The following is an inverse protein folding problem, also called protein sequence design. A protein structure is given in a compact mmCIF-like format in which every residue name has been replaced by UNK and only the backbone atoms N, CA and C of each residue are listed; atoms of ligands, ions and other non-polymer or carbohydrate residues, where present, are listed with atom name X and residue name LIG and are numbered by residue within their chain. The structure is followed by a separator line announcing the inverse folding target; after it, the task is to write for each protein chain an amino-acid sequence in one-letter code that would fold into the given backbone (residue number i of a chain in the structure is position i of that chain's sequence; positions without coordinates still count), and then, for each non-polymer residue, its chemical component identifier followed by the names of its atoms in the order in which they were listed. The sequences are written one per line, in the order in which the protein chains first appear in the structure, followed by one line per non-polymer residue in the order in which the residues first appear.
data_IF_242062665813
#
_entry.id   IF_242062665813
#
_cell.length_a   1.000
_cell.length_b   1.000
_cell.length_c   1.000
_cell.angle_alpha   90.00
_cell.angle_beta   90.00
_cell.angle_gamma   90.00
#
_symmetry.space_group_name_H-M   'P 1'
#
loop_
_entity.id
_entity.type
_entity.pdbx_description
1 polymer ?
#
# COMPACT_ATOMS: atom_id res chain seq x y z
N UNK A 1 35.04 21.82 0.05
CA UNK A 1 34.73 20.82 -0.81
C UNK A 1 34.14 19.92 0.11
N UNK A 2 32.75 19.52 -0.26
CA UNK A 2 31.76 18.33 0.05
C UNK A 2 32.68 16.61 0.87
N UNK A 3 32.78 16.25 2.28
CA UNK A 3 33.17 15.00 2.41
C UNK A 3 32.85 13.99 1.63
N UNK A 4 33.83 13.29 1.01
CA UNK A 4 33.39 12.36 0.00
C UNK A 4 32.50 11.27 -0.04
N UNK A 5 32.65 11.12 1.67
CA UNK A 5 31.15 10.26 2.30
C UNK A 5 29.72 11.36 1.92
N UNK A 6 29.74 12.18 2.07
CA UNK A 6 28.45 12.92 1.23
C UNK A 6 27.81 12.48 -0.19
N UNK A 7 29.14 12.86 -1.12
CA UNK A 7 29.18 12.57 -2.10
C UNK A 7 28.51 10.71 -2.82
N UNK A 8 29.96 9.94 -2.08
CA UNK A 8 29.31 8.88 -2.10
C UNK A 8 27.99 7.70 -1.16
N UNK A 9 27.36 8.59 -0.85
CA UNK A 9 26.62 8.00 0.47
C UNK A 9 25.86 6.11 0.17
N UNK A 10 25.44 6.21 -1.05
CA UNK A 10 24.25 5.10 -1.65
C UNK A 10 25.54 4.06 -1.47
N UNK A 11 26.19 3.86 -2.74
CA UNK A 11 27.56 3.22 -2.71
C UNK A 11 28.14 2.63 -1.73
N UNK A 12 28.50 3.61 -0.69
CA UNK A 12 28.82 3.24 0.56
C UNK A 12 27.84 2.43 1.57
N UNK A 13 26.58 2.69 1.58
CA UNK A 13 25.70 1.95 2.28
C UNK A 13 25.76 0.41 1.73
N UNK A 14 25.92 0.51 0.30
CA UNK A 14 25.12 -0.59 -0.35
C UNK A 14 26.78 -1.50 -0.24
N UNK A 15 27.83 -0.81 -0.27
CA UNK A 15 29.11 -1.40 0.40
C UNK A 15 29.09 -2.23 1.53
N UNK A 16 28.57 -1.69 2.39
CA UNK A 16 28.46 -1.71 3.97
C UNK A 16 27.26 -3.46 4.51
N UNK A 17 26.29 -3.08 3.35
CA UNK A 17 24.72 -4.08 3.47
C UNK A 17 25.62 -5.53 3.01
N UNK A 18 26.42 -5.39 1.83
CA UNK A 18 26.91 -6.59 1.47
C UNK A 18 28.26 -7.30 2.18
N UNK A 19 29.11 -6.17 2.85
CA UNK A 19 29.57 -6.84 4.11
C UNK A 19 29.07 -7.43 5.34
N UNK A 20 28.44 -6.79 5.30
CA UNK A 20 27.21 -7.71 6.86
C UNK A 20 26.27 -8.57 5.81
N UNK A 21 26.13 -8.97 5.30
CA UNK A 21 25.03 -9.86 4.13
C UNK A 21 26.49 -11.07 4.54
N UNK A 22 27.27 -10.90 4.01
CA UNK A 22 28.62 -11.56 4.35
C UNK A 22 29.12 -12.54 5.43
N UNK A 23 28.29 -11.87 6.49
CA UNK A 23 28.41 -12.34 7.56
C UNK A 23 27.50 -12.80 8.71
N UNK A 24 26.80 -12.77 7.81
CA UNK A 24 24.77 -13.53 8.11
C UNK A 24 24.49 -12.62 9.03
N UNK A 25 24.82 -11.25 9.39
CA UNK A 25 24.24 -10.01 9.81
C UNK A 25 22.67 -9.32 9.64
N UNK A 26 21.79 -10.13 9.28
CA UNK A 26 20.85 -10.14 8.84
C UNK A 26 19.84 -8.20 9.66
N UNK A 27 20.40 -8.32 10.58
CA UNK A 27 19.58 -6.99 10.95
C UNK A 27 20.05 -5.79 10.47
N UNK A 28 21.66 -5.82 10.83
CA UNK A 28 22.53 -4.31 9.81
C UNK A 28 22.06 -4.71 8.39
N UNK A 29 21.89 -5.47 7.63
CA UNK A 29 21.46 -5.51 6.22
C UNK A 29 20.08 -4.90 5.93
N UNK A 30 19.09 -5.09 7.17
CA UNK A 30 17.98 -5.06 6.93
C UNK A 30 17.69 -3.23 7.31
N UNK A 31 18.38 -2.45 7.97
CA UNK A 31 18.76 -1.37 8.39
C UNK A 31 19.09 -0.67 7.33
N UNK A 32 19.99 -1.45 6.75
CA UNK A 32 20.49 -0.29 5.47
C UNK A 32 19.94 -0.06 4.19
N UNK A 33 18.89 -1.77 3.94
CA UNK A 33 18.29 -1.54 2.95
C UNK A 33 17.22 -0.83 3.29
N UNK A 34 16.31 -0.59 4.35
CA UNK A 34 14.99 -0.22 4.10
C UNK A 34 15.12 1.08 4.98
N UNK A 35 16.25 1.96 5.62
CA UNK A 35 15.90 3.22 6.24
C UNK A 35 16.42 4.18 5.42
N UNK A 36 15.94 5.50 5.33
CA UNK A 36 16.41 6.46 4.94
C UNK A 36 17.56 7.08 4.95
N UNK A 37 18.65 6.92 4.74
CA UNK A 37 20.09 7.43 5.52
C UNK A 37 20.04 9.55 5.13
N UNK A 38 20.30 10.08 6.16
CA UNK A 38 20.40 11.36 6.33
C UNK A 38 21.60 11.52 7.06
N UNK A 39 22.51 12.59 6.57
CA UNK A 39 24.00 13.03 6.91
C UNK A 39 23.64 14.29 8.13
N UNK A 40 23.93 14.24 9.31
CA UNK A 40 23.68 15.79 10.24
C UNK A 40 25.33 15.94 10.46
N UNK A 41 25.40 17.41 10.46
CA UNK A 41 26.82 18.11 10.82
C UNK A 41 26.54 17.97 12.36
N UNK A 42 27.29 17.16 13.33
CA UNK A 42 26.97 17.05 14.62
C UNK A 42 28.18 18.02 15.70
N UNK A 43 29.33 18.14 15.32
CA UNK A 43 30.51 19.20 15.67
C UNK A 43 31.75 19.15 15.13
N UNK A 44 32.28 20.80 15.34
CA UNK A 44 33.01 21.00 14.73
C UNK A 44 34.70 21.12 15.85
N UNK A 45 35.59 20.47 15.90
CA UNK A 45 37.00 20.48 16.46
C UNK A 45 37.49 21.33 15.81
N UNK A 46 38.12 22.56 16.41
CA UNK A 46 38.73 23.77 15.67
C UNK A 46 40.73 23.22 15.83
N UNK A 47 41.13 22.14 16.49
CA UNK A 47 42.70 21.63 16.61
C UNK A 47 42.97 21.20 15.32
N UNK A 48 44.32 21.16 15.20
CA UNK A 48 45.44 20.30 14.21
C UNK A 48 44.59 20.51 13.12
N UNK A 49 44.34 22.21 12.33
CA UNK A 49 43.62 22.15 11.18
C UNK A 49 41.90 22.16 11.05
N UNK A 50 41.25 21.66 11.90
CA UNK A 50 40.11 21.48 11.71
C UNK A 50 39.62 20.05 11.32
N UNK A 51 38.35 19.82 12.27
CA UNK A 51 37.95 18.38 12.10
C UNK A 51 36.33 18.36 12.12
N UNK A 52 35.76 18.45 10.61
CA UNK A 52 34.33 18.38 11.31
C UNK A 52 34.08 16.70 11.58
N UNK A 53 33.03 16.62 12.63
CA UNK A 53 32.02 15.63 12.69
C UNK A 53 30.60 15.27 12.46
N UNK A 54 30.41 14.39 11.74
CA UNK A 54 29.31 14.28 11.14
C UNK A 54 28.49 12.86 11.70
N UNK A 55 26.98 13.03 11.54
CA UNK A 55 26.23 11.67 12.17
C UNK A 55 25.41 10.96 10.70
N UNK A 56 25.21 10.00 10.90
CA UNK A 56 24.94 8.78 10.02
C UNK A 56 23.44 8.94 10.89
N UNK A 57 22.32 9.08 10.26
CA UNK A 57 20.72 8.84 10.85
C UNK A 57 20.18 8.28 9.77
N UNK A 58 19.96 6.79 10.59
CA UNK A 58 19.19 5.82 9.33
C UNK A 58 17.48 5.96 10.08
N UNK A 59 16.86 6.37 8.86
CA UNK A 59 15.20 6.90 9.32
C UNK A 59 14.31 5.44 9.35
N UNK A 60 14.52 4.11 10.27
CA UNK A 60 13.90 3.42 9.95
C UNK A 60 12.72 2.92 10.34
N UNK A 61 11.54 1.94 9.01
CA UNK A 61 10.60 2.43 8.80
C UNK A 61 10.14 1.61 10.31
N UNK A 62 8.43 2.44 10.37
CA UNK A 62 7.56 1.68 11.69
C UNK A 62 7.59 0.27 11.95
N UNK A 63 7.80 -0.89 10.73
CA UNK A 63 7.57 -2.03 10.95
C UNK A 63 8.80 -2.34 11.22
N UNK A 64 9.93 -2.36 11.04
CA UNK A 64 11.30 -2.42 11.55
C UNK A 64 11.99 -2.39 12.95
N UNK A 65 11.49 -0.65 13.26
CA UNK A 65 12.24 -0.02 14.60
C UNK A 65 11.94 -0.80 15.69
N UNK A 66 10.80 -1.50 15.67
CA UNK A 66 10.34 -2.16 17.03
C UNK A 66 10.84 -3.66 17.13
N UNK A 67 11.70 -3.62 16.16
CA UNK A 67 12.39 -5.33 16.41
C UNK A 67 13.58 -5.30 16.60
N UNK A 68 14.05 -4.39 16.25
CA UNK A 68 15.47 -3.98 16.31
C UNK A 68 15.95 -3.11 17.44
N UNK A 69 15.02 -1.76 18.40
CA UNK A 69 14.84 -1.21 19.42
C UNK A 69 15.62 -2.20 20.45
N UNK A 70 15.29 -3.16 20.82
CA UNK A 70 16.71 -3.74 22.11
C UNK A 70 18.17 -3.88 21.96
N UNK A 71 18.35 -3.88 20.43
CA UNK A 71 19.83 -4.22 19.94
C UNK A 71 20.15 -3.21 19.06
N UNK A 72 19.77 -2.16 19.12
CA UNK A 72 20.00 -0.93 18.51
C UNK A 72 21.36 -0.06 18.63
N UNK A 73 22.13 0.17 19.76
CA UNK A 73 23.28 0.50 20.51
C UNK A 73 24.56 -0.23 19.75
N UNK A 74 23.58 -1.80 20.19
CA UNK A 74 25.30 -2.66 19.39
C UNK A 74 24.91 -2.56 17.89
N UNK A 75 24.00 -2.41 17.15
CA UNK A 75 23.90 -2.66 15.49
C UNK A 75 24.65 -0.78 14.96
N UNK A 76 24.57 0.12 15.61
CA UNK A 76 25.09 1.60 15.62
C UNK A 76 26.64 1.33 15.97
N UNK A 77 27.07 0.60 16.33
CA UNK A 77 28.00 1.01 17.26
C UNK A 77 29.24 -0.48 15.99
N UNK A 78 28.56 -1.44 15.39
CA UNK A 78 29.00 -2.10 14.40
C UNK A 78 28.77 -1.35 13.02
N UNK A 79 27.93 -0.52 12.45
CA UNK A 79 27.63 0.42 11.14
C UNK A 79 28.44 0.82 11.05
N UNK A 80 28.94 2.05 12.64
CA UNK A 80 30.34 2.85 12.53
C UNK A 80 31.41 2.52 12.41
N UNK A 81 31.62 1.34 13.14
CA UNK A 81 33.10 0.40 13.02
C UNK A 81 33.10 -0.17 11.64
N UNK A 82 32.09 -0.13 10.89
CA UNK A 82 33.21 -0.56 9.42
C UNK A 82 32.49 0.33 8.32
N UNK A 83 31.95 1.15 8.41
CA UNK A 83 31.83 2.52 7.80
C UNK A 83 32.99 3.40 7.98
N UNK A 84 33.49 3.04 9.31
CA UNK A 84 35.40 4.22 9.58
C UNK A 84 36.36 3.65 8.51
N UNK A 85 36.27 2.01 8.32
CA UNK A 85 37.04 1.29 7.36
C UNK A 85 36.75 1.85 5.62
N UNK A 86 35.42 1.96 5.87
CA UNK A 86 35.68 2.38 4.07
C UNK A 86 35.54 3.96 3.44
N UNK A 87 35.00 4.75 4.36
CA UNK A 87 34.75 5.96 4.40
C UNK A 87 35.63 7.33 4.77
N UNK A 88 36.30 6.81 6.16
CA UNK A 88 36.90 7.86 6.97
C UNK A 88 38.48 7.92 6.55
N UNK A 89 38.29 8.35 4.96
CA UNK A 89 39.40 8.45 4.45
C UNK A 89 40.12 10.42 4.59
N UNK A 90 39.75 10.72 4.78
CA UNK A 90 39.74 11.91 4.94
C UNK A 90 39.98 12.53 6.41
N UNK A 91 41.18 13.36 6.15
CA UNK A 91 41.81 13.60 7.74
C UNK A 91 40.81 14.57 8.29
N UNK A 92 40.01 15.44 7.48
CA UNK A 92 39.18 16.71 8.64
C UNK A 92 37.70 16.22 8.25
N UNK A 93 37.22 15.39 7.67
CA UNK A 93 35.94 14.67 7.62
C UNK A 93 35.54 13.90 8.17
N UNK A 94 35.23 13.86 9.14
CA UNK A 94 34.64 12.01 10.02
C UNK A 94 33.00 12.13 10.27
N UNK A 95 33.12 10.58 10.33
CA UNK A 95 32.04 9.79 10.43
C UNK A 95 31.79 9.88 12.05
N UNK A 96 31.39 10.70 13.01
CA UNK A 96 31.49 10.32 14.73
C UNK A 96 30.38 9.62 15.14
N UNK A 97 29.42 9.14 14.50
CA UNK A 97 28.26 8.21 15.06
C UNK A 97 27.28 7.76 13.92
N UNK A 98 26.40 7.15 14.83
CA UNK A 98 25.44 6.66 13.48
C UNK A 98 24.48 6.11 14.17
N UNK A 99 23.21 6.74 13.78
CA UNK A 99 21.65 7.37 15.11
C UNK A 99 20.85 6.20 14.11
N UNK A 100 20.39 5.13 14.23
CA UNK A 100 18.91 4.58 13.98
C UNK A 100 17.63 5.25 15.08
N UNK A 101 17.05 6.14 14.02
CA UNK A 101 15.63 6.51 14.26
C UNK A 101 14.28 5.86 13.87
N UNK A 102 13.37 5.54 14.34
CA UNK A 102 12.03 5.76 13.93
C UNK A 102 11.50 6.45 12.55
N UNK A 103 11.65 6.74 11.29
CA UNK A 103 11.04 7.12 10.22
C UNK A 103 9.15 7.80 10.71
N UNK A 104 9.79 9.39 10.78
CA UNK A 104 8.51 10.40 10.46
C UNK A 104 7.85 9.90 9.12
N UNK A 105 6.54 9.29 9.16
CA UNK A 105 5.21 9.67 8.52
C UNK A 105 4.34 10.11 8.26
N UNK A 106 4.52 11.04 7.52
CA UNK A 106 3.29 12.21 7.00
C UNK A 106 1.70 11.21 6.79
N UNK A 107 1.34 11.48 7.82
CA UNK A 107 -0.39 10.30 7.56
C UNK A 107 -1.30 11.65 8.07
N UNK A 108 -1.95 12.23 6.82
CA UNK A 108 -3.33 13.10 7.47
C UNK A 108 -4.42 12.77 8.35
N UNK A 109 -3.98 11.40 8.13
CA UNK A 109 -5.68 10.38 8.87
C UNK A 109 -5.11 9.53 9.58
N UNK A 110 -4.13 10.09 10.41
CA UNK A 110 -3.27 8.93 11.51
C UNK A 110 -4.50 8.49 12.54
N UNK A 111 -4.85 9.27 13.04
CA UNK A 111 -6.09 9.57 14.31
C UNK A 111 -7.12 8.68 14.20
N UNK A 112 -7.38 8.84 13.02
CA UNK A 112 -8.54 7.95 12.57
C UNK A 112 -8.30 6.62 11.99
N UNK A 113 -7.29 6.70 11.54
CA UNK A 113 -6.54 4.95 11.18
C UNK A 113 -6.41 3.95 13.08
N UNK A 114 -5.68 5.02 13.94
CA UNK A 114 -5.53 4.76 14.90
C UNK A 114 -6.43 4.64 16.06
N UNK A 115 -7.77 5.26 15.97
CA UNK A 115 -9.07 4.99 16.43
C UNK A 115 -9.49 3.73 16.12
N UNK A 116 -9.11 3.12 14.38
CA UNK A 116 -10.11 2.33 14.07
C UNK A 116 -9.10 0.64 14.48
N UNK A 117 -7.71 0.93 14.97
CA UNK A 117 -7.10 0.22 15.27
C UNK A 117 -7.73 -0.32 16.94
N UNK A 118 -7.80 0.76 17.49
CA UNK A 118 -8.11 0.42 18.59
C UNK A 118 -9.21 0.01 18.90
N UNK A 119 -10.61 0.26 18.37
CA UNK A 119 -11.68 -0.40 17.87
C UNK A 119 -11.90 -1.78 17.30
N UNK A 120 -10.45 -2.43 16.94
CA UNK A 120 -10.61 -3.53 16.24
C UNK A 120 -11.30 -3.16 14.88
N UNK A 121 -11.25 -2.18 14.39
CA UNK A 121 -11.88 -2.07 12.70
C UNK A 121 -10.80 -2.11 11.90
N UNK A 122 -10.37 -3.75 11.44
CA UNK A 122 -9.34 -3.40 10.42
C UNK A 122 -9.93 -3.35 9.16
N UNK A 123 -9.21 -2.43 8.35
CA UNK A 123 -9.74 -2.28 7.11
C UNK A 123 -9.74 -2.99 5.72
N UNK A 124 -10.41 -3.81 5.29
CA UNK A 124 -10.85 -5.44 4.74
C UNK A 124 -11.64 -5.30 3.33
N UNK A 125 -11.21 -5.64 2.01
CA UNK A 125 -12.13 -6.04 1.27
C UNK A 125 -11.83 -7.77 0.91
N UNK A 126 -12.05 -8.48 2.27
CA UNK A 126 -11.07 -9.70 2.27
C UNK A 126 -10.87 -10.89 1.16
N UNK A 127 -9.63 -10.84 0.72
CA UNK A 127 -8.86 -11.38 0.13
C UNK A 127 -7.69 -11.16 -1.35
N UNK A 128 -7.35 -10.05 -0.48
CA UNK A 128 -5.93 -9.17 -1.47
C UNK A 128 -5.05 -10.19 -2.55
N UNK A 129 -5.28 -9.82 -3.82
CA UNK A 129 -4.42 -10.99 -4.71
C UNK A 129 -4.63 -10.05 -6.00
N UNK A 130 -4.16 -8.49 -6.11
CA UNK A 130 -3.72 -7.76 -7.15
C UNK A 130 -2.79 -7.21 -6.38
N UNK A 131 -1.32 -7.02 -6.14
CA UNK A 131 -0.27 -6.29 -5.77
C UNK A 131 0.52 -5.24 -6.89
N UNK A 132 -0.27 -4.86 -7.74
CA UNK A 132 0.39 -4.38 -8.98
C UNK A 132 -0.27 -3.12 -9.51
N UNK A 133 -1.61 -2.98 -8.74
CA UNK A 133 -2.15 -1.68 -8.76
C UNK A 133 -3.00 -1.65 -7.53
N UNK A 134 -2.29 -0.87 -6.89
CA UNK A 134 -2.51 -0.53 -4.86
C UNK A 134 -4.04 0.68 -5.33
N UNK A 135 -5.12 -0.12 -5.22
CA UNK A 135 -6.47 0.72 -5.03
C UNK A 135 -6.16 1.64 -3.57
N UNK A 136 -6.07 3.18 -3.97
CA UNK A 136 -5.35 4.12 -3.43
C UNK A 136 -6.51 4.66 -1.93
N UNK A 137 -7.62 4.27 -2.16
CA UNK A 137 -9.00 4.68 -1.62
C UNK A 137 -9.39 4.10 -0.79
N UNK A 138 -9.83 4.38 0.41
CA UNK A 138 -10.79 4.21 1.20
C UNK A 138 -11.88 4.54 2.21
N UNK A 139 -12.92 3.91 2.01
CA UNK A 139 -14.22 4.74 2.73
C UNK A 139 -15.00 3.55 3.69
N UNK A 140 -15.08 4.12 5.13
CA UNK A 140 -15.81 3.16 5.94
C UNK A 140 -14.94 1.93 6.03
N UNK A 141 -13.82 2.19 6.17
CA UNK A 141 -12.94 0.73 6.18
C UNK A 141 -12.60 -0.20 5.09
N UNK A 142 -13.24 0.19 3.85
CA UNK A 142 -13.76 -0.39 2.55
C UNK A 142 -12.39 -0.03 1.93
N UNK A 143 -12.06 -0.70 0.86
CA UNK A 143 -11.04 0.00 -0.34
C UNK A 143 -11.49 -0.18 -1.40
N UNK A 144 -11.22 1.13 -2.51
CA UNK A 144 -12.54 1.46 -3.80
C UNK A 144 -10.90 1.67 -5.20
N UNK A 145 -11.04 0.99 -6.05
CA UNK A 145 -10.15 1.16 -7.58
C UNK A 145 -10.49 2.26 -7.99
N UNK A 146 -11.24 3.20 -7.86
CA UNK A 146 -11.99 4.31 -8.19
C UNK A 146 -12.86 5.30 -7.83
N UNK A 147 -13.35 6.61 -7.98
CA UNK A 147 -14.08 7.85 -7.18
C UNK A 147 -15.20 7.75 -7.52
N UNK A 148 -15.23 6.79 -8.67
CA UNK A 148 -16.75 6.40 -9.31
C UNK A 148 -17.40 5.31 -8.60
N UNK A 149 -16.57 4.45 -8.12
CA UNK A 149 -17.19 3.08 -7.40
C UNK A 149 -17.45 3.89 -6.07
N UNK A 150 -16.87 4.84 -5.49
CA UNK A 150 -17.09 5.43 -4.16
C UNK A 150 -18.63 6.20 -4.07
N UNK A 151 -18.34 7.01 -5.48
CA UNK A 151 -19.94 7.65 -5.30
C UNK A 151 -20.81 6.40 -5.56
N UNK A 152 -20.65 5.62 -6.27
CA UNK A 152 -21.67 4.22 -6.50
C UNK A 152 -22.08 3.45 -4.90
N UNK A 153 -21.00 3.16 -4.09
CA UNK A 153 -21.07 2.77 -2.82
C UNK A 153 -22.11 3.60 -1.67
N UNK A 154 -21.71 4.81 -2.00
CA UNK A 154 -22.65 5.81 -1.34
C UNK A 154 -23.96 5.90 -2.02
N UNK A 155 -24.04 5.89 -2.60
CA UNK A 155 -25.51 5.81 -3.47
C UNK A 155 -26.10 4.41 -2.91
N UNK A 156 -25.38 3.34 -3.08
CA UNK A 156 -26.25 2.03 -2.68
C UNK A 156 -26.65 1.90 -1.08
N UNK A 157 -25.81 2.88 -0.38
CA UNK A 157 -25.57 2.89 1.11
C UNK A 157 -26.98 3.81 1.21
N UNK A 158 -26.88 4.72 0.87
CA UNK A 158 -27.90 6.05 0.96
C UNK A 158 -29.51 5.54 0.75
N UNK A 159 -29.55 4.65 -0.25
CA UNK A 159 -31.19 3.29 -1.05
C UNK A 159 -31.58 2.47 -0.02
N UNK A 160 -29.80 1.86 1.27
CA UNK A 160 -30.34 0.83 1.72
C UNK A 160 -30.55 -0.25 1.20
N UNK A 161 -29.98 -0.29 0.12
CA UNK A 161 -29.78 -1.77 -0.26
C UNK A 161 -28.84 -2.60 0.01
N UNK A 162 -28.85 -4.30 0.14
CA UNK A 162 -27.64 -5.04 0.33
C UNK A 162 -26.24 -5.13 -0.11
N UNK A 163 -25.49 -4.87 0.05
CA UNK A 163 -24.47 -4.82 -1.67
C UNK A 163 -22.98 -5.20 -0.76
N UNK A 164 -22.12 -5.60 -1.17
CA UNK A 164 -20.54 -6.02 -0.69
C UNK A 164 -19.78 -5.42 -2.42
N UNK A 165 -18.60 -4.13 -1.78
CA UNK A 165 -17.75 -3.64 -2.64
C UNK A 165 -16.73 -4.40 -2.55
N UNK A 166 -15.98 -4.84 -3.92
CA UNK A 166 -15.06 -5.31 -4.33
C UNK A 166 -14.84 -7.16 -3.45
N UNK A 167 -16.09 -7.65 -3.63
CA UNK A 167 -15.70 -9.06 -2.76
C UNK A 167 -14.93 -9.94 -3.70
N UNK A 168 -14.58 -10.83 -3.31
CA UNK A 168 -13.80 -12.16 -3.70
C UNK A 168 -14.49 -13.40 -3.81
N UNK A 169 -14.70 -13.78 -4.95
CA UNK A 169 -15.53 -15.30 -5.45
C UNK A 169 -14.66 -16.09 -5.28
N UNK A 170 -14.30 -17.15 -5.01
CA UNK A 170 -13.20 -18.34 -5.11
C UNK A 170 -14.34 -19.69 -5.83
N UNK A 171 -14.10 -20.13 -7.00
CA UNK A 171 -14.29 -21.67 -7.48
C UNK A 171 -12.96 -22.84 -7.64
N UNK A 172 -13.31 -23.38 -6.27
CA UNK A 172 -12.56 -24.55 -6.13
C UNK A 172 -12.89 -25.79 -7.51
N UNK A 173 -12.21 -26.84 -7.50
CA UNK A 173 -12.31 -28.04 -8.23
C UNK A 173 -11.28 -28.90 -9.26
N UNK A 174 -11.52 -28.99 -10.21
CA UNK A 174 -10.80 -29.18 -11.72
C UNK A 174 -9.81 -28.14 -11.85
N UNK A 175 -10.36 -26.99 -12.00
CA UNK A 175 -9.56 -25.38 -12.22
C UNK A 175 -10.14 -24.92 -10.98
N UNK A 176 -8.97 -23.95 -10.54
CA UNK A 176 -9.02 -22.82 -9.88
C UNK A 176 -9.45 -21.74 -10.63
N UNK A 177 -10.46 -21.06 -10.03
CA UNK A 177 -10.90 -19.57 -10.95
C UNK A 177 -10.98 -18.80 -9.04
N UNK A 178 -10.61 -17.36 -9.48
CA UNK A 178 -10.88 -16.35 -8.45
C UNK A 178 -11.34 -15.02 -9.18
N UNK A 179 -12.11 -14.63 -8.85
CA UNK A 179 -12.53 -13.35 -9.73
C UNK A 179 -12.99 -12.83 -8.69
N UNK A 180 -13.26 -10.97 -9.14
CA UNK A 180 -13.33 -9.43 -7.84
C UNK A 180 -13.88 -8.84 -8.70
N UNK A 181 -15.39 -8.86 -8.70
CA UNK A 181 -16.23 -7.57 -9.32
C UNK A 181 -16.03 -6.33 -8.34
N UNK A 182 -16.55 -5.74 -9.21
CA UNK A 182 -16.61 -4.17 -8.38
C UNK A 182 -17.38 -3.93 -7.32
N UNK A 183 -18.84 -4.46 -7.87
CA UNK A 183 -19.92 -4.70 -6.45
C UNK A 183 -20.58 -6.00 -6.74
N UNK A 184 -21.07 -6.95 -5.54
CA UNK A 184 -22.03 -7.42 -5.80
C UNK A 184 -23.43 -6.78 -5.17
N UNK A 185 -24.84 -6.57 -5.65
CA UNK A 185 -25.44 -6.09 -4.94
C UNK A 185 -26.95 -7.17 -5.01
N UNK A 186 -27.74 -7.95 -3.66
CA UNK A 186 -28.73 -8.38 -2.83
C UNK A 186 -29.78 -7.39 -3.20
N UNK A 187 -31.33 -8.31 -3.78
CA UNK A 187 -32.34 -7.41 -3.21
C UNK A 187 -33.41 -8.76 -3.09
N UNK A 188 -34.16 -9.07 -2.91
CA UNK A 188 -35.21 -9.95 -2.83
C UNK A 188 -35.40 -11.49 -2.94
N UNK A 189 -33.98 -11.82 -2.53
CA UNK A 189 -33.03 -13.17 -2.99
C UNK A 189 -32.28 -13.03 -4.08
N UNK A 190 -31.97 -12.13 -5.25
CA UNK A 190 -31.42 -12.20 -6.00
C UNK A 190 -30.02 -11.55 -6.42
N UNK A 191 -29.36 -11.61 -6.78
CA UNK A 191 -28.19 -11.36 -6.79
C UNK A 191 -27.27 -10.88 -8.29
N UNK A 192 -27.21 -9.66 -8.36
CA UNK A 192 -26.55 -9.13 -8.98
C UNK A 192 -24.80 -8.00 -8.94
N UNK A 193 -24.25 -8.71 -10.30
CA UNK A 193 -22.78 -8.27 -10.13
C UNK A 193 -22.94 -7.17 -10.92
N UNK A 194 -22.31 -6.00 -10.78
CA UNK A 194 -22.20 -4.53 -11.01
C UNK A 194 -20.54 -4.52 -11.12
N UNK A 195 -20.02 -4.35 -12.48
CA UNK A 195 -18.59 -3.47 -13.11
C UNK A 195 -19.04 -2.18 -13.26
N UNK A 196 -17.72 -1.37 -12.77
CA UNK A 196 -17.40 -0.44 -13.09
C UNK A 196 -16.74 0.20 -14.05
N UNK A 197 -16.76 0.23 -15.47
CA UNK A 197 -15.88 0.69 -16.59
C UNK A 197 -15.13 1.57 -16.78
N UNK A 198 -14.01 1.69 -15.98
CA UNK A 198 -13.21 3.09 -16.57
C UNK A 198 -13.21 3.39 -18.02
N UNK A 199 -13.45 5.09 -18.37
CA UNK A 199 -12.76 5.39 -19.41
C UNK A 199 -11.51 5.77 -20.50
N UNK A 200 -10.77 4.52 -20.41
CA UNK A 200 -9.36 4.47 -20.15
C UNK A 200 -9.16 2.98 -20.03
N UNK A 201 -9.07 2.55 -21.57
CA UNK A 201 -8.67 1.53 -22.27
C UNK A 201 -8.02 0.22 -21.11
N UNK A 202 -9.15 -0.63 -21.18
CA UNK A 202 -8.69 -1.57 -20.81
C UNK A 202 -9.11 -2.77 -22.47
N UNK A 203 -8.09 -3.26 -22.71
CA UNK A 203 -7.75 -4.15 -23.84
C UNK A 203 -7.69 -5.50 -23.29
N UNK A 204 -9.10 -5.61 -22.10
CA UNK A 204 -9.43 -7.29 -21.75
C UNK A 204 -10.40 -7.61 -23.36
N UNK A 205 -9.75 -8.87 -23.62
CA UNK A 205 -10.66 -9.39 -24.70
C UNK A 205 -11.75 -9.62 -24.63
N UNK A 206 -12.72 -9.68 -25.69
CA UNK A 206 -14.22 -9.94 -25.00
C UNK A 206 -14.24 -11.48 -24.60
N UNK A 207 -13.03 -12.26 -24.88
CA UNK A 207 -13.28 -13.79 -24.71
C UNK A 207 -12.85 -13.65 -23.16
N UNK A 208 -11.53 -12.79 -22.12
CA UNK A 208 -11.15 -12.37 -21.15
C UNK A 208 -12.32 -12.33 -19.80
N UNK A 209 -13.06 -11.03 -20.69
CA UNK A 209 -13.97 -10.55 -19.85
C UNK A 209 -15.57 -11.63 -19.96
N UNK A 210 -15.52 -12.44 -20.56
CA UNK A 210 -16.33 -13.37 -21.04
C UNK A 210 -15.74 -14.50 -19.62
N UNK A 211 -14.51 -14.44 -19.36
CA UNK A 211 -14.18 -16.12 -18.76
C UNK A 211 -14.06 -15.83 -17.19
N UNK A 212 -14.01 -14.49 -17.04
CA UNK A 212 -14.51 -13.61 -15.59
C UNK A 212 -15.72 -14.05 -15.41
N UNK A 213 -16.77 -13.58 -16.44
CA UNK A 213 -18.01 -13.64 -15.75
C UNK A 213 -18.84 -14.65 -15.80
N UNK A 214 -18.54 -15.33 -16.64
CA UNK A 214 -19.18 -16.99 -16.51
C UNK A 214 -19.32 -17.47 -15.16
N UNK A 215 -18.49 -17.78 -14.60
CA UNK A 215 -18.29 -17.84 -13.40
C UNK A 215 -19.54 -17.62 -12.68
N UNK A 216 -20.33 -16.57 -12.12
CA UNK A 216 -21.15 -16.20 -11.53
C UNK A 216 -22.65 -16.29 -12.50
N UNK A 217 -22.29 -16.00 -13.66
CA UNK A 217 -23.84 -15.89 -14.85
C UNK A 217 -24.03 -17.24 -14.93
N UNK A 218 -23.07 -18.41 -15.08
CA UNK A 218 -23.91 -19.73 -15.16
C UNK A 218 -24.27 -20.42 -13.81
N UNK A 219 -24.07 -19.93 -12.52
CA UNK A 219 -24.91 -19.84 -11.25
C UNK A 219 -26.23 -19.01 -10.83
N UNK A 220 -26.55 -18.20 -12.19
CA UNK A 220 -27.97 -17.86 -11.78
C UNK A 220 -27.92 -16.06 -11.39
N UNK A 221 -26.96 -15.62 -11.40
CA UNK A 221 -26.48 -14.46 -11.21
C UNK A 221 -26.64 -13.66 -12.11
N UNK A 222 -27.09 -12.23 -11.78
CA UNK A 222 -27.60 -11.31 -12.97
C UNK A 222 -26.06 -10.15 -12.91
N UNK A 223 -26.10 -9.89 -14.50
CA UNK A 223 -24.41 -9.18 -14.66
C UNK A 223 -25.08 -7.39 -15.07
N UNK A 224 -24.60 -6.58 -14.64
CA UNK A 224 -24.63 -5.02 -15.25
C UNK A 224 -23.38 -4.10 -15.59
N UNK A 225 -23.22 -3.48 -16.42
CA UNK A 225 -21.71 -2.97 -16.30
C UNK A 225 -22.38 -1.19 -16.41
N UNK A 226 -21.60 -0.21 -15.94
CA UNK A 226 -22.01 0.83 -16.02
C UNK A 226 -20.49 1.56 -16.34
N UNK A 227 -20.95 2.59 -16.41
CA UNK A 227 -19.77 3.36 -17.40
C UNK A 227 -19.34 4.33 -16.02
N UNK A 228 -17.97 4.19 -15.89
CA UNK A 228 -17.59 5.38 -15.08
C UNK A 228 -18.24 6.76 -15.08
N UNK A 229 -18.01 7.55 -16.15
CA UNK A 229 -18.84 8.76 -16.59
C UNK A 229 -20.42 8.70 -16.43
N UNK A 230 -21.03 7.55 -15.57
CA UNK A 230 -22.47 7.41 -14.90
C UNK A 230 -22.55 7.19 -13.55
N UNK A 231 -21.09 7.98 -12.80
CA UNK A 231 -21.00 7.67 -11.37
C UNK A 231 -20.03 8.94 -11.05
N UNK A 232 -19.35 9.32 -11.81
CA UNK A 232 -18.33 10.68 -11.70
C UNK A 232 -18.71 11.76 -11.05
N UNK A 233 -20.24 11.87 -10.69
CA UNK A 233 -20.59 12.56 -9.64
C UNK A 233 -21.96 11.95 -8.46
N UNK A 234 -21.80 12.10 -7.14
CA UNK A 234 -23.03 11.36 -6.27
C UNK A 234 -24.64 11.92 -7.22
N UNK A 235 -24.93 12.84 -7.62
CA UNK A 235 -26.02 12.46 -8.28
C UNK A 235 -26.02 11.96 -9.16
N UNK A 236 -25.33 11.49 -10.12
CA UNK A 236 -25.32 10.76 -11.42
C UNK A 236 -25.08 9.27 -10.37
N UNK A 237 -24.47 8.73 -9.88
CA UNK A 237 -24.12 7.63 -9.04
C UNK A 237 -25.78 7.17 -8.36
N UNK A 238 -25.79 8.24 -8.05
CA UNK A 238 -27.65 7.64 -7.00
C UNK A 238 -28.63 7.22 -8.33
N UNK A 239 -28.94 7.97 -9.46
CA UNK A 239 -28.88 7.66 -11.09
C UNK A 239 -28.96 5.85 -11.33
N UNK A 240 -28.26 5.97 -11.43
CA UNK A 240 -27.10 4.52 -11.76
C UNK A 240 -27.62 3.57 -10.83
N UNK A 241 -27.75 3.76 -9.60
CA UNK A 241 -27.71 2.74 -8.59
C UNK A 241 -29.41 2.47 -8.98
N UNK A 242 -30.20 3.72 -8.41
CA UNK A 242 -31.31 3.47 -8.96
C UNK A 242 -31.78 3.09 -10.35
N UNK A 243 -31.62 3.06 -11.16
CA UNK A 243 -31.72 2.27 -12.46
C UNK A 243 -31.10 1.12 -12.52
N UNK A 244 -30.42 0.46 -11.81
CA UNK A 244 -29.98 -1.15 -11.19
C UNK A 244 -30.62 -1.68 -10.31
N UNK A 245 -31.48 -0.75 -9.57
CA UNK A 245 -32.48 -1.75 -8.71
C UNK A 245 -33.81 -1.59 -9.20
N UNK A 246 -33.82 -1.03 -10.59
CA UNK A 246 -34.89 -1.11 -11.01
C UNK A 246 -35.31 -2.30 -12.07
N UNK A 247 -33.96 -3.06 -12.43
CA UNK A 247 -33.37 -4.14 -12.81
C UNK A 247 -34.16 -5.70 -12.25
N UNK A 248 -33.74 -5.32 -11.20
CA UNK A 248 -34.26 -6.41 -9.99
C UNK A 248 -35.86 -6.28 -10.14
N UNK A 249 -36.38 -5.03 -10.29
CA UNK A 249 -38.16 -5.33 -10.30
C UNK A 249 -38.34 -5.95 -11.58
N UNK A 250 -37.63 -5.84 -13.09
CA UNK A 250 -38.08 -6.45 -14.02
C UNK A 250 -37.32 -8.17 -14.23
N UNK A 251 -36.65 -8.14 -13.65
CA UNK A 251 -36.34 -9.49 -13.50
C UNK A 251 -37.33 -10.56 -12.64
N UNK A 252 -38.08 -9.91 -11.72
CA UNK A 252 -39.05 -10.21 -10.79
C UNK A 252 -40.79 -10.70 -11.69
N UNK A 253 -40.83 -10.11 -12.87
CA UNK A 253 -41.83 -10.48 -13.49
C UNK A 253 -41.48 -11.16 -14.87
N UNK A 254 -40.30 -11.76 -14.46
CA UNK A 254 -39.89 -12.72 -15.73
C UNK A 254 -40.07 -14.43 -15.32
N UNK A 255 -40.45 -14.58 -13.78
CA UNK A 255 -40.93 -15.92 -13.37
C UNK A 255 -42.42 -16.18 -13.15
#
# INVERSE_FOLDING_TARGET
MSPPFLVALEPTLGTLARLFASEGAAQEVAILTYSTPEIIESHYDNWNGGTTYYNLVLHAPLNLYPQIEAHKGKIEAAILKKFEVIANKTPNDLLGGVIISPAVVEDPQWREKAAAWLSGSKVSNQGRVRSDNVAPLSVDGLIFRSQPEIHLYRAFKSIGVSFAPLPVFIRGGAEYKRIEPDFVVIQAGRVMVVEVDGDTVHQETPADAHDRTTMLLHEGVHFERIKASECDTSEKAKKSAERLLAVFKKLQQTK
#
